data_IF_533650891761
#
_entry.id   IF_533650891761
#
_cell.length_a   1.000
_cell.length_b   1.000
_cell.length_c   1.000
_cell.angle_alpha   90.00
_cell.angle_beta   90.00
_cell.angle_gamma   90.00
#
_symmetry.space_group_name_H-M   'P 1'
#
loop_
_entity.id
_entity.type
_entity.pdbx_description
1 polymer ?
#
# COMPACT_ATOMS: atom_id res chain seq x y z
N UNK A 1 2.37 11.75 -5.90
CA UNK A 1 1.91 12.89 -4.83
C UNK A 1 2.48 11.93 -3.14
N UNK A 2 3.14 12.38 -2.53
CA UNK A 2 3.70 12.71 -1.06
C UNK A 2 3.39 13.43 -0.47
N UNK A 3 2.32 13.33 0.75
CA UNK A 3 2.02 14.37 1.83
C UNK A 3 2.45 14.08 3.28
N UNK A 4 3.20 15.28 4.24
CA UNK A 4 3.74 15.14 5.60
C UNK A 4 3.13 15.79 6.16
N UNK A 5 2.36 14.81 6.90
CA UNK A 5 1.60 15.11 8.53
C UNK A 5 3.00 15.00 9.81
N UNK A 6 2.43 16.16 10.75
CA UNK A 6 2.56 16.79 11.87
C UNK A 6 3.02 15.46 13.19
N UNK A 7 3.17 15.05 14.01
CA UNK A 7 3.34 14.93 15.42
C UNK A 7 1.34 14.93 15.56
N UNK A 8 0.87 16.14 15.46
CA UNK A 8 -0.85 16.04 15.29
C UNK A 8 -1.64 15.09 14.67
N UNK A 9 -0.99 14.85 13.52
CA UNK A 9 -1.42 14.43 12.17
C UNK A 9 -1.75 15.07 11.50
N UNK A 10 -1.99 16.16 10.99
CA UNK A 10 -2.27 17.46 10.53
C UNK A 10 -1.80 17.29 9.20
N UNK A 11 -1.62 17.60 8.28
CA UNK A 11 -1.08 17.99 7.00
C UNK A 11 -0.57 18.92 6.86
N UNK A 12 1.31 19.08 6.71
CA UNK A 12 2.27 20.34 6.81
C UNK A 12 2.23 20.59 4.92
N UNK A 13 2.38 19.61 4.43
CA UNK A 13 3.19 19.79 3.38
C UNK A 13 2.73 18.60 2.58
N UNK A 14 2.65 19.00 0.93
CA UNK A 14 2.16 17.84 -0.01
C UNK A 14 3.22 18.28 -1.38
N UNK A 15 4.08 17.53 -1.84
CA UNK A 15 4.26 17.31 -3.09
C UNK A 15 3.67 16.19 -4.26
N UNK A 16 4.28 16.95 -5.36
CA UNK A 16 3.84 16.01 -6.17
C UNK A 16 4.83 16.11 -7.41
N UNK A 17 5.81 14.94 -7.59
CA UNK A 17 7.22 15.03 -8.44
C UNK A 17 6.81 13.81 -9.51
N UNK A 18 7.44 13.57 -10.35
CA UNK A 18 7.94 12.66 -11.62
C UNK A 18 8.94 11.94 -11.38
N UNK A 19 10.13 12.33 -10.74
CA UNK A 19 10.90 11.35 -10.15
C UNK A 19 11.21 10.63 -8.94
N UNK A 20 10.39 10.74 -8.31
CA UNK A 20 10.17 9.60 -7.21
C UNK A 20 10.90 10.40 -5.69
N UNK A 21 11.66 11.48 -5.87
CA UNK A 21 12.21 11.97 -5.05
C UNK A 21 11.72 13.14 -3.92
N UNK A 22 11.88 13.04 -2.98
CA UNK A 22 10.79 14.24 -2.02
C UNK A 22 11.72 14.52 -1.14
N UNK A 23 12.01 16.18 -0.29
CA UNK A 23 12.43 16.61 0.61
C UNK A 23 11.65 16.97 1.40
N UNK A 24 11.78 17.03 2.70
CA UNK A 24 11.05 17.86 3.59
C UNK A 24 12.12 18.61 4.96
N UNK A 25 12.17 19.84 4.62
CA UNK A 25 13.04 20.51 5.48
C UNK A 25 12.00 20.89 6.58
N UNK A 26 13.43 21.75 7.60
CA UNK A 26 12.78 22.19 8.53
C UNK A 26 11.89 21.51 9.91
N UNK A 27 12.30 20.42 9.48
CA UNK A 27 11.63 19.55 10.47
C UNK A 27 11.98 19.69 12.10
N UNK A 28 10.96 19.58 13.32
CA UNK A 28 11.63 19.67 14.86
C UNK A 28 12.76 18.18 14.89
N UNK A 29 14.13 18.24 15.07
CA UNK A 29 14.53 17.00 15.74
C UNK A 29 14.01 16.52 16.57
N UNK A 30 13.54 15.28 16.66
CA UNK A 30 13.41 14.52 18.07
C UNK A 30 11.55 14.29 17.78
N UNK A 31 10.42 15.10 16.89
CA UNK A 31 9.62 14.85 16.54
C UNK A 31 9.45 13.70 15.67
N UNK A 32 8.22 12.87 15.89
CA UNK A 32 7.70 12.20 15.56
C UNK A 32 6.76 12.66 14.27
N UNK A 33 7.20 12.25 12.69
CA UNK A 33 6.46 12.64 11.53
C UNK A 33 5.74 11.69 11.19
N UNK A 34 5.03 11.55 10.04
CA UNK A 34 4.40 10.55 9.35
C UNK A 34 4.40 11.05 7.62
N UNK A 35 5.03 10.03 6.88
CA UNK A 35 5.02 10.47 5.38
C UNK A 35 3.98 9.91 4.65
N UNK A 36 2.80 10.05 3.70
CA UNK A 36 2.46 9.50 3.01
C UNK A 36 2.36 9.60 1.42
N UNK A 37 2.66 8.51 0.60
CA UNK A 37 2.81 7.94 -0.45
C UNK A 37 1.45 7.95 -0.80
N UNK A 38 1.55 8.35 -2.12
CA UNK A 38 0.15 7.72 -2.92
C UNK A 38 0.42 8.12 -4.47
N UNK A 39 -0.27 6.71 -5.37
CA UNK A 39 0.16 6.82 -6.93
C UNK A 39 -1.22 6.23 -7.35
N UNK A 40 -1.58 7.14 -8.36
CA UNK A 40 -2.67 6.37 -9.51
C UNK A 40 -2.71 4.48 -9.25
N UNK A 41 -3.75 3.96 -9.33
CA UNK A 41 -3.68 2.06 -9.45
C UNK A 41 -2.98 1.50 -8.27
N UNK A 42 -2.08 2.57 -7.06
CA UNK A 42 -1.57 1.76 -6.05
C UNK A 42 -1.92 2.03 -4.86
N UNK A 43 -2.14 0.95 -3.91
CA UNK A 43 -2.38 1.12 -2.43
C UNK A 43 -1.14 2.31 -2.02
N UNK A 44 -1.94 3.51 -1.10
CA UNK A 44 -1.21 4.34 -0.49
C UNK A 44 -0.57 3.90 0.53
N UNK A 45 0.55 4.36 1.21
CA UNK A 45 1.77 3.77 2.31
C UNK A 45 2.14 5.13 3.08
N UNK A 46 1.65 4.84 4.19
CA UNK A 46 1.93 5.92 5.45
C UNK A 46 3.24 5.17 6.19
N UNK A 47 4.38 5.63 6.65
CA UNK A 47 5.49 5.49 7.02
C UNK A 47 5.94 6.36 8.03
N UNK A 48 6.01 6.34 9.46
CA UNK A 48 6.38 7.06 10.51
C UNK A 48 7.60 7.07 10.93
N UNK A 49 8.39 8.13 11.16
CA UNK A 49 9.46 8.31 11.65
C UNK A 49 9.78 9.46 12.73
N UNK A 50 10.86 9.32 13.41
CA UNK A 50 11.59 10.66 14.01
C UNK A 50 12.50 11.41 13.16
N UNK A 51 12.20 12.55 13.33
CA UNK A 51 13.29 13.66 12.56
C UNK A 51 14.42 13.76 13.43
N UNK A 52 15.56 13.54 12.78
CA UNK A 52 16.92 13.58 13.49
C UNK A 52 17.36 15.13 12.76
N UNK A 53 18.74 15.23 13.69
CA UNK A 53 19.63 16.66 13.03
C UNK A 53 20.09 16.34 11.82
N UNK A 54 20.42 15.24 11.49
CA UNK A 54 20.87 14.80 9.74
C UNK A 54 19.84 14.41 9.17
N UNK A 55 19.63 14.82 7.73
CA UNK A 55 19.01 14.22 6.98
C UNK A 55 18.47 12.29 6.69
N UNK A 56 17.65 12.19 6.77
CA UNK A 56 17.05 10.62 6.83
C UNK A 56 16.31 10.21 5.91
N UNK A 57 16.49 9.20 4.95
CA UNK A 57 16.50 8.99 3.94
C UNK A 57 15.51 7.82 4.23
N UNK A 58 14.07 7.61 3.61
CA UNK A 58 13.24 6.43 3.93
C UNK A 58 12.77 6.07 2.36
N UNK A 59 12.64 5.16 2.06
CA UNK A 59 12.40 4.11 0.70
C UNK A 59 10.69 4.08 1.55
N UNK A 60 9.89 4.24 0.29
CA UNK A 60 8.46 3.86 0.25
C UNK A 60 8.30 3.43 -0.99
N UNK A 61 7.78 2.01 -0.92
CA UNK A 61 7.29 1.25 -2.13
C UNK A 61 5.79 0.87 -1.86
N UNK A 62 5.12 1.73 -2.86
CA UNK A 62 4.35 1.34 -3.40
C UNK A 62 3.72 0.25 -4.18
N UNK A 63 2.47 -0.93 -4.34
CA UNK A 63 2.18 -1.40 -4.83
C UNK A 63 1.05 -1.47 -5.49
N UNK A 64 0.95 -1.92 -6.40
CA UNK A 64 -0.51 -2.08 -7.11
C UNK A 64 -1.38 -2.59 -6.49
N UNK A 65 -2.92 -1.89 -6.76
CA UNK A 65 -4.22 -3.13 -6.39
C UNK A 65 -3.75 -4.20 -6.97
N UNK A 66 -4.09 -5.30 -5.93
CA UNK A 66 -4.03 -6.68 -6.34
C UNK A 66 -2.88 -7.18 -6.67
N UNK A 67 -1.92 -6.72 -6.89
CA UNK A 67 -0.75 -7.26 -6.35
C UNK A 67 -0.03 -7.30 -5.22
N UNK A 68 -0.91 -8.85 -4.67
CA UNK A 68 -0.55 -8.76 -3.16
C UNK A 68 0.88 -9.67 -2.99
N UNK A 69 1.60 -10.42 -3.94
CA UNK A 69 2.98 -11.13 -4.19
C UNK A 69 3.90 -10.11 -4.60
N UNK A 70 4.06 -9.14 -4.67
CA UNK A 70 4.86 -7.88 -4.91
C UNK A 70 5.96 -8.22 -6.69
N UNK A 71 5.07 -9.53 -7.50
CA UNK A 71 6.17 -9.73 -8.61
C UNK A 71 5.73 -8.52 -10.09
N UNK A 72 4.93 -7.29 -9.46
CA UNK A 72 4.47 -6.29 -10.11
C UNK A 72 3.37 -6.40 -11.43
N UNK A 73 3.23 -8.20 -11.13
CA UNK A 73 2.05 -8.35 -11.90
C UNK A 73 0.81 -8.53 -11.19
N UNK A 74 -0.42 -8.44 -11.80
CA UNK A 74 -1.45 -8.83 -11.10
C UNK A 74 -1.92 -9.94 -11.28
N UNK A 75 -2.06 -11.01 -10.93
CA UNK A 75 -2.25 -12.70 -11.30
C UNK A 75 -2.94 -13.34 -10.65
N UNK A 76 -3.24 -14.75 -10.88
CA UNK A 76 -4.11 -16.00 -10.44
C UNK A 76 -3.01 -16.28 -9.02
N UNK A 77 -1.80 -15.54 -8.97
CA UNK A 77 -0.59 -15.85 -7.71
C UNK A 77 -1.42 -15.19 -6.43
N UNK A 78 -1.98 -13.71 -6.84
CA UNK A 78 -2.22 -12.86 -6.17
C UNK A 78 -3.72 -13.22 -5.41
N UNK A 79 -4.30 -13.72 -6.15
CA UNK A 79 -5.64 -14.05 -6.28
C UNK A 79 -5.43 -15.28 -4.78
N UNK A 80 -4.54 -16.32 -4.88
CA UNK A 80 -4.28 -17.55 -3.99
C UNK A 80 -3.85 -16.86 -2.37
N UNK A 81 -2.82 -15.59 -2.49
CA UNK A 81 -2.77 -15.10 -1.42
C UNK A 81 -3.92 -14.97 -0.44
N UNK A 82 -5.46 -13.73 -1.66
CA UNK A 82 -6.23 -13.63 -0.53
C UNK A 82 -7.34 -14.81 -0.72
N UNK A 83 -7.29 -16.15 -1.30
CA UNK A 83 -8.06 -17.28 -0.67
C UNK A 83 -7.73 -18.14 0.30
N UNK A 84 -5.98 -18.05 0.16
CA UNK A 84 -5.96 -18.34 1.83
C UNK A 84 -5.89 -17.78 3.09
N UNK A 85 -5.37 -16.18 2.77
CA UNK A 85 -5.86 -15.40 4.03
C UNK A 85 -7.77 -15.51 4.48
N UNK A 86 -8.14 -15.63 3.31
CA UNK A 86 -9.94 -15.90 3.85
C UNK A 86 -10.10 -16.71 4.76
N UNK A 87 -9.32 -18.04 4.23
CA UNK A 87 -9.55 -19.40 4.75
C UNK A 87 -8.93 -19.75 6.13
N UNK A 88 -8.23 -18.72 6.34
CA UNK A 88 -7.18 -19.02 7.53
C UNK A 88 -5.84 -19.53 7.74
N UNK A 89 -5.81 -20.28 6.29
CA UNK A 89 -3.74 -20.29 6.17
C UNK A 89 -3.19 -19.64 5.64
N UNK A 90 -1.86 -19.91 6.58
CA UNK A 90 -0.48 -18.39 6.18
C UNK A 90 -0.74 -18.05 4.55
N UNK A 91 -0.57 -17.13 4.73
CA UNK A 91 -0.29 -15.86 3.20
C UNK A 91 0.77 -15.02 3.73
N UNK A 92 0.88 -14.37 2.44
CA UNK A 92 1.69 -13.25 2.25
C UNK A 92 0.99 -12.19 3.31
N UNK A 93 -0.34 -11.91 3.40
CA UNK A 93 -0.85 -11.02 3.90
C UNK A 93 -0.92 -11.50 5.52
N UNK A 94 -0.64 -12.67 6.23
CA UNK A 94 -1.30 -13.05 7.28
C UNK A 94 0.44 -14.33 7.22
N UNK A 95 1.43 -13.83 8.10
CA UNK A 95 2.63 -15.12 8.22
C UNK A 95 1.87 -16.11 8.67
N UNK A 96 3.49 -16.52 8.61
CA UNK A 96 2.98 -18.15 9.53
C UNK A 96 2.52 -17.94 11.22
N UNK A 97 2.93 -16.98 11.40
CA UNK A 97 3.03 -16.53 12.90
C UNK A 97 1.60 -15.96 13.60
N UNK A 98 1.35 -15.90 12.34
CA UNK A 98 -0.30 -15.19 12.35
C UNK A 98 -0.22 -13.25 12.40
N UNK A 99 1.30 -13.18 12.21
CA UNK A 99 1.16 -11.52 12.40
C UNK A 99 0.39 -10.76 10.60
N UNK A 100 -0.11 -9.81 10.92
CA UNK A 100 -0.85 -9.11 9.43
C UNK A 100 0.07 -8.02 9.17
N UNK A 101 -0.04 -8.19 7.65
CA UNK A 101 0.66 -6.66 6.95
C UNK A 101 -0.54 -6.15 6.65
N UNK A 102 -0.69 -5.23 7.25
CA UNK A 102 -2.01 -4.76 7.09
C UNK A 102 -1.91 -3.63 5.70
N UNK A 103 -0.37 -2.88 5.24
CA UNK A 103 -0.28 -2.59 3.70
C UNK A 103 -0.86 -3.77 2.95
N UNK A 104 -0.57 -5.33 3.04
CA UNK A 104 -0.98 -5.96 2.11
C UNK A 104 -2.66 -5.96 2.51
N UNK A 105 -3.31 -5.65 3.69
CA UNK A 105 -5.05 -5.96 3.83
C UNK A 105 -5.49 -4.73 2.49
N UNK A 106 -4.69 -3.58 2.46
CA UNK A 106 -5.05 -2.75 1.77
C UNK A 106 -5.16 -2.78 0.21
N UNK A 107 -3.68 -3.58 -0.07
CA UNK A 107 -3.49 -3.77 -1.40
C UNK A 107 -4.46 -4.78 -1.69
N UNK A 108 -4.76 -5.62 -0.87
CA UNK A 108 -5.75 -6.54 -1.22
C UNK A 108 -7.24 -6.48 -1.57
N UNK A 109 -7.53 -5.39 -0.98
CA UNK A 109 -9.02 -5.08 -0.92
C UNK A 109 -9.38 -4.20 -2.19
N UNK A 110 -9.19 -4.49 -3.21
CA UNK A 110 -9.58 -3.80 -4.35
C UNK A 110 -10.94 -3.05 -4.66
N UNK A 111 -11.78 -3.81 -3.98
CA UNK A 111 -13.32 -3.87 -3.66
C UNK A 111 -13.80 -2.39 -3.13
N UNK A 112 -12.76 -2.44 -1.96
CA UNK A 112 -12.71 -1.38 -0.72
C UNK A 112 -14.02 -1.76 0.19
N UNK A 113 -14.14 -2.88 0.20
CA UNK A 113 -15.11 -3.90 1.19
C UNK A 113 -14.48 -3.73 2.93
N UNK A 114 -13.24 -3.28 3.11
CA UNK A 114 -12.59 -3.11 4.40
C UNK A 114 -11.93 -4.46 4.95
N UNK A 115 -12.06 -5.46 3.99
CA UNK A 115 -11.40 -6.94 4.23
C UNK A 115 -11.19 -7.46 3.05
N UNK A 116 -10.14 -7.92 2.66
CA UNK A 116 -10.03 -8.92 1.55
C UNK A 116 -10.79 -9.88 1.33
N UNK A 117 -11.23 -10.77 0.83
CA UNK A 117 -11.98 -11.77 0.43
C UNK A 117 -12.03 -12.62 -0.96
N UNK A 118 -12.66 -13.70 -1.31
CA UNK A 118 -13.22 -14.21 -2.46
C UNK A 118 -13.80 -13.49 -3.01
N UNK A 119 -14.58 -11.91 -3.14
CA UNK A 119 -14.84 -11.25 -3.86
C UNK A 119 -13.91 -10.46 -4.83
N UNK A 120 -12.38 -10.08 -3.88
CA UNK A 120 -11.35 -9.45 -4.01
C UNK A 120 -10.73 -10.37 -5.45
N UNK A 121 -10.46 -11.58 -4.65
CA UNK A 121 -9.64 -12.81 -5.72
C UNK A 121 -10.30 -12.89 -7.12
N UNK A 122 -11.34 -12.77 -7.01
CA UNK A 122 -12.31 -13.03 -7.93
C UNK A 122 -12.28 -11.91 -9.17
N UNK A 123 -12.07 -10.19 -8.85
CA UNK A 123 -12.15 -9.44 -10.17
C UNK A 123 -10.35 -9.54 -10.33
N UNK A 124 -9.48 -10.13 -9.43
CA UNK A 124 -8.25 -10.45 -9.76
C UNK A 124 -7.88 -11.36 -11.03
N UNK A 125 -8.71 -12.42 -11.03
CA UNK A 125 -8.96 -13.42 -11.54
C UNK A 125 -9.72 -13.35 -13.22
N UNK A 126 -10.56 -12.30 -12.86
CA UNK A 126 -11.17 -11.41 -14.10
C UNK A 126 -10.17 -10.84 -14.94
N UNK A 127 -9.17 -10.20 -14.47
CA UNK A 127 -8.31 -9.20 -14.98
C UNK A 127 -7.17 -9.95 -15.49
N UNK A 128 -6.62 -11.19 -14.86
CA UNK A 128 -5.54 -11.88 -15.58
C UNK A 128 -6.15 -12.71 -16.62
N UNK A 129 -7.66 -12.97 -16.80
CA UNK A 129 -8.08 -13.46 -18.13
C UNK A 129 -8.75 -12.90 -19.10
N UNK A 130 -8.10 -11.64 -19.02
CA UNK A 130 -8.98 -10.41 -19.84
C UNK A 130 -10.46 -10.20 -19.63
N UNK A 131 -10.73 -10.74 -18.71
CA UNK A 131 -12.23 -10.43 -18.39
C UNK A 131 -12.25 -8.84 -18.02
N UNK A 132 -13.21 -8.24 -18.44
CA UNK A 132 -14.19 -7.04 -17.41
C UNK A 132 -13.77 -7.09 -15.71
N UNK A 133 -13.09 -6.11 -15.08
CA UNK A 133 -12.94 -5.97 -14.10
C UNK A 133 -13.12 -5.03 -12.97
N UNK A 134 -12.35 -4.83 -11.75
CA UNK A 134 -13.06 -3.83 -10.73
C UNK A 134 -11.47 -3.14 -11.56
N UNK A 135 -10.71 -3.65 -12.09
CA UNK A 135 -9.29 -2.62 -12.78
C UNK A 135 -9.89 -1.65 -13.76
N UNK A 136 -11.29 -1.76 -14.75
CA UNK A 136 -10.87 -0.83 -15.64
C UNK A 136 -11.32 0.20 -15.16
N UNK A 137 -12.03 0.48 -14.02
CA UNK A 137 -12.63 1.56 -12.83
C UNK A 137 -11.18 1.99 -12.36
N UNK A 138 -10.50 1.44 -12.10
CA UNK A 138 -9.16 2.36 -11.08
C UNK A 138 -8.78 3.28 -11.90
N UNK A 139 -9.31 4.43 -11.73
CA UNK A 139 -8.24 5.58 -12.38
C UNK A 139 -7.07 5.97 -11.83
#
# INVERSE_FOLDING_TARGET
TVTLFDPDGRAVSSMTAVDGDYVFSGLTPGASYSVRASMPRCAPRTVTFTAGDSVTEQNIVLRKYGDVNGDTFVDAKDATQIMRYEVGMPSLIKGADDTVDTYLLQVADIIGSGKPSSKDATQILRYDVGMTSIFDRLV
#
